data_IF_965460547692
#
_entry.id   IF_965460547692
#
_cell.length_a   1.000
_cell.length_b   1.000
_cell.length_c   1.000
_cell.angle_alpha   90.00
_cell.angle_beta   90.00
_cell.angle_gamma   90.00
#
_symmetry.space_group_name_H-M   'P 1'
#
loop_
_entity.id
_entity.type
_entity.pdbx_description
1 polymer ?
#
# COMPACT_ATOMS: atom_id res chain seq x y z
N UNK A 1 -57.95 1.02 29.18
CA UNK A 1 -55.80 0.61 29.39
C UNK A 1 -55.60 0.68 27.93
N UNK A 2 -56.08 0.03 27.06
CA UNK A 2 -56.47 0.21 25.36
C UNK A 2 -55.12 0.98 24.65
N UNK A 3 -55.74 2.17 24.97
CA UNK A 3 -54.58 3.09 24.73
C UNK A 3 -52.95 3.29 24.99
N UNK A 4 -52.71 2.81 26.11
CA UNK A 4 -51.49 2.71 26.54
C UNK A 4 -50.78 2.35 26.18
N UNK A 5 -51.17 0.76 26.08
CA UNK A 5 -50.21 -0.42 25.60
C UNK A 5 -50.12 -0.08 23.56
N UNK A 6 -51.03 0.31 23.16
CA UNK A 6 -50.64 0.76 21.91
C UNK A 6 -49.58 1.99 21.75
N UNK A 7 -50.06 2.58 22.68
CA UNK A 7 -48.57 3.89 22.63
C UNK A 7 -47.01 3.22 22.89
N UNK A 8 -47.36 2.23 23.90
CA UNK A 8 -45.59 1.56 24.46
C UNK A 8 -45.23 0.85 23.43
N UNK A 9 -46.27 0.18 22.37
CA UNK A 9 -45.89 -1.04 21.39
C UNK A 9 -45.71 0.19 20.42
N UNK A 10 -45.81 1.19 20.22
CA UNK A 10 -45.46 1.72 18.81
C UNK A 10 -44.14 2.55 19.17
N UNK A 11 -43.85 2.92 20.44
CA UNK A 11 -42.22 3.83 20.82
C UNK A 11 -41.37 2.45 20.70
N UNK A 12 -42.18 1.27 21.43
CA UNK A 12 -40.76 0.31 21.40
C UNK A 12 -40.44 -0.02 19.58
N UNK A 13 -41.80 0.13 18.78
CA UNK A 13 -41.29 0.33 17.54
C UNK A 13 -40.42 0.97 17.22
N UNK A 14 -40.34 2.37 17.18
CA UNK A 14 -39.67 3.39 16.67
C UNK A 14 -38.37 2.72 16.73
N UNK A 15 -38.24 2.91 18.44
CA UNK A 15 -36.71 2.46 19.48
C UNK A 15 -35.67 1.27 18.70
N UNK A 16 -36.84 0.37 18.16
CA UNK A 16 -36.14 -0.69 17.84
C UNK A 16 -35.69 -0.19 15.98
N UNK A 17 -36.35 0.15 15.68
CA UNK A 17 -36.37 0.69 14.11
C UNK A 17 -34.88 1.44 13.75
N UNK A 18 -35.14 2.92 14.76
CA UNK A 18 -33.62 3.20 15.35
C UNK A 18 -32.31 2.86 15.76
N UNK A 19 -32.43 1.48 16.26
CA UNK A 19 -30.93 1.04 16.38
C UNK A 19 -31.03 -0.03 15.06
N UNK A 20 -32.09 -0.57 14.39
CA UNK A 20 -31.29 -1.96 13.52
C UNK A 20 -30.91 -0.77 12.29
N UNK A 21 -31.23 1.01 12.09
CA UNK A 21 -30.62 1.66 11.32
C UNK A 21 -29.59 2.33 11.87
N UNK A 22 -29.21 2.17 12.91
CA UNK A 22 -27.43 2.86 13.59
C UNK A 22 -26.90 1.47 13.62
N UNK A 23 -27.16 0.26 13.73
CA UNK A 23 -26.38 -1.23 13.54
C UNK A 23 -26.10 -1.05 11.98
N UNK A 24 -26.72 -1.03 11.10
CA UNK A 24 -26.50 -0.98 9.50
C UNK A 24 -25.33 0.03 9.10
N UNK A 25 -25.57 1.01 10.01
CA UNK A 25 -24.67 2.36 10.00
C UNK A 25 -23.18 1.82 10.48
N UNK A 26 -23.23 1.14 11.39
CA UNK A 26 -21.89 0.74 11.91
C UNK A 26 -21.53 -0.39 11.00
N UNK A 27 -22.26 -1.27 10.66
CA UNK A 27 -21.54 -2.64 9.91
C UNK A 27 -20.97 -1.68 8.45
N UNK A 28 -21.72 -0.89 7.75
CA UNK A 28 -21.35 -0.33 6.81
C UNK A 28 -19.85 0.52 6.92
N UNK A 29 -19.51 1.20 8.69
CA UNK A 29 -18.13 1.19 8.99
C UNK A 29 -17.15 0.63 9.26
N UNK A 30 -18.01 -0.69 9.50
CA UNK A 30 -16.90 -1.80 9.67
C UNK A 30 -16.01 -2.48 8.57
N UNK A 31 -17.10 -2.49 7.65
CA UNK A 31 -17.10 -2.83 5.87
C UNK A 31 -15.61 -2.19 5.97
N UNK A 32 -15.50 -0.63 5.83
CA UNK A 32 -14.91 0.33 5.27
C UNK A 32 -13.57 0.31 6.25
N UNK A 33 -13.22 -0.15 7.23
CA UNK A 33 -12.37 -0.17 8.25
C UNK A 33 -11.43 -1.82 7.76
N UNK A 34 -12.39 -2.06 7.49
CA UNK A 34 -12.25 -4.00 6.95
C UNK A 34 -11.38 -3.94 5.90
N UNK A 35 -11.82 -2.64 5.07
CA UNK A 35 -10.90 -2.83 3.57
C UNK A 35 -9.68 -1.84 3.75
N UNK A 36 -9.40 -0.75 4.38
CA UNK A 36 -8.63 -0.18 5.36
C UNK A 36 -7.67 -0.84 5.86
N UNK A 37 -7.74 -1.63 6.36
CA UNK A 37 -7.05 -3.09 7.18
C UNK A 37 -6.50 -4.04 6.18
N UNK A 38 -7.45 -4.43 5.32
CA UNK A 38 -6.86 -5.35 4.52
C UNK A 38 -5.32 -4.61 3.59
N UNK A 39 -5.58 -3.51 3.36
CA UNK A 39 -5.21 -2.79 2.30
C UNK A 39 -3.76 -2.15 3.15
N UNK A 40 -3.86 -2.02 4.14
CA UNK A 40 -2.62 -1.58 5.34
C UNK A 40 -1.88 -3.04 5.38
N UNK A 41 -2.45 -3.83 5.55
CA UNK A 41 -1.88 -5.25 5.44
C UNK A 41 -0.79 -5.95 4.17
N UNK A 42 -1.97 -5.41 3.28
CA UNK A 42 -0.90 -5.84 2.14
C UNK A 42 0.30 -4.92 1.82
N UNK A 43 0.16 -3.57 2.58
CA UNK A 43 1.15 -2.81 2.00
C UNK A 43 2.52 -3.19 3.33
N UNK A 44 2.17 -3.77 4.10
CA UNK A 44 2.84 -4.20 5.44
C UNK A 44 4.15 -5.04 5.15
N UNK A 45 2.78 -6.57 3.90
CA UNK A 45 3.68 -7.70 3.91
C UNK A 45 4.96 -6.96 2.42
N UNK A 46 4.22 -6.32 1.67
CA UNK A 46 5.02 -5.78 0.70
C UNK A 46 6.35 -4.87 0.91
N UNK A 47 6.35 -3.96 2.36
CA UNK A 47 7.26 -3.67 3.12
C UNK A 47 8.24 -4.23 3.42
N UNK A 48 7.74 -5.86 4.30
CA UNK A 48 8.84 -6.36 4.97
C UNK A 48 9.11 -6.83 3.90
N UNK A 49 8.75 -7.96 2.32
CA UNK A 49 9.39 -8.24 1.44
C UNK A 49 10.19 -7.24 0.91
N UNK A 50 9.91 -6.17 0.65
CA UNK A 50 11.29 -5.19 0.53
C UNK A 50 12.98 -5.39 0.67
N UNK A 51 12.54 -5.06 2.42
CA UNK A 51 13.62 -5.72 3.56
C UNK A 51 14.25 -7.01 3.25
N UNK A 52 13.52 -7.82 2.95
CA UNK A 52 13.78 -9.32 2.53
C UNK A 52 14.77 -9.51 1.57
N UNK A 53 14.77 -8.66 0.26
CA UNK A 53 15.35 -8.62 -0.98
C UNK A 53 16.80 -8.24 -0.91
N UNK A 54 17.14 -7.36 0.39
CA UNK A 54 18.05 -6.67 0.45
C UNK A 54 19.45 -7.49 -0.01
N UNK A 55 19.30 -9.35 0.89
CA UNK A 55 19.96 -9.91 0.78
C UNK A 55 20.02 -11.14 -0.62
N UNK A 56 19.79 -10.87 -1.74
CA UNK A 56 19.53 -11.25 -2.68
C UNK A 56 19.59 -10.53 -3.83
N UNK A 57 19.84 -8.61 -3.55
CA UNK A 57 20.00 -8.18 -4.34
C UNK A 57 21.52 -8.37 -4.70
N UNK A 58 22.14 -8.19 -6.45
CA UNK A 58 23.14 -8.50 -7.09
C UNK A 58 23.18 -7.47 -7.85
N UNK A 59 24.15 -6.01 -7.53
CA UNK A 59 24.48 -5.06 -8.14
C UNK A 59 24.91 -5.28 -9.36
N UNK A 60 25.30 -5.95 -10.03
CA UNK A 60 25.47 -6.50 -11.14
C UNK A 60 25.33 -7.87 -11.59
N UNK A 61 24.96 -8.20 -12.61
CA UNK A 61 24.42 -9.16 -13.39
C UNK A 61 24.59 -9.06 -14.78
N UNK A 62 25.50 -10.49 -15.36
CA UNK A 62 26.36 -10.37 -16.20
C UNK A 62 26.81 -8.81 -17.13
N UNK A 63 27.60 -8.29 -16.36
CA UNK A 63 28.29 -6.77 -16.50
C UNK A 63 27.16 -5.70 -16.42
N UNK A 64 26.23 -5.92 -16.28
CA UNK A 64 24.95 -4.93 -16.25
C UNK A 64 24.71 -4.25 -14.92
N UNK A 65 25.15 -3.51 -14.67
CA UNK A 65 24.49 -2.65 -13.00
C UNK A 65 23.12 -2.56 -12.87
N UNK A 66 22.66 -3.13 -12.06
CA UNK A 66 21.00 -3.26 -11.56
C UNK A 66 20.58 -2.05 -10.56
N UNK A 67 19.61 -1.86 -11.04
CA UNK A 67 19.22 -0.52 -9.79
C UNK A 67 18.35 -1.18 -9.00
N UNK A 68 18.91 -0.71 -7.71
CA UNK A 68 18.61 -0.94 -6.41
C UNK A 68 16.96 -0.58 -6.14
N UNK A 69 16.25 0.47 -6.28
CA UNK A 69 15.04 0.78 -5.98
C UNK A 69 13.95 -0.10 -6.95
N UNK A 70 14.84 -0.74 -8.47
CA UNK A 70 13.49 -1.53 -9.09
C UNK A 70 13.20 -2.77 -8.15
N UNK A 71 14.53 -3.34 -7.82
CA UNK A 71 14.85 -4.63 -6.90
C UNK A 71 13.99 -4.80 -5.54
N UNK A 72 14.41 -3.46 -4.37
CA UNK A 72 14.14 -3.68 -3.47
C UNK A 72 12.11 -2.90 -3.67
N UNK A 73 11.72 -2.38 -3.89
CA UNK A 73 10.31 -1.91 -3.91
C UNK A 73 9.74 -2.56 -5.17
N UNK A 74 10.19 -3.36 -6.46
CA UNK A 74 9.32 -3.77 -6.95
C UNK A 74 9.67 -5.27 -7.17
N UNK A 75 10.73 -6.04 -7.20
CA UNK A 75 11.26 -7.03 -7.40
C UNK A 75 11.51 -7.23 -8.20
N UNK A 76 11.99 -5.92 -9.35
CA UNK A 76 12.40 -6.30 -10.93
C UNK A 76 14.14 -5.98 -10.98
N UNK A 77 14.67 -7.36 -12.04
CA UNK A 77 16.18 -6.73 -12.21
C UNK A 77 16.35 -5.11 -13.16
N UNK A 78 16.08 -3.86 -12.52
CA UNK A 78 16.26 -3.16 -13.73
C UNK A 78 17.51 -2.90 -14.46
N UNK A 79 18.07 -3.09 -15.38
CA UNK A 79 19.43 -2.61 -15.81
C UNK A 79 19.64 -1.45 -15.35
N UNK A 80 20.53 -0.62 -14.79
CA UNK A 80 21.19 0.68 -14.83
C UNK A 80 21.52 1.12 -16.28
N UNK A 81 21.60 2.08 -16.94
CA UNK A 81 22.10 2.59 -18.29
C UNK A 81 23.34 3.86 -17.63
N UNK A 82 24.32 3.83 -18.05
CA UNK A 82 24.91 4.56 -18.49
C UNK A 82 24.72 5.96 -19.19
N UNK A 83 24.70 6.98 -18.44
CA UNK A 83 24.57 8.50 -19.30
C UNK A 83 25.74 9.16 -19.18
N UNK A 84 26.51 8.75 -20.18
CA UNK A 84 27.91 9.53 -20.59
C UNK A 84 27.33 10.87 -21.03
N UNK A 85 26.87 11.92 -19.93
CA UNK A 85 27.22 13.68 -20.66
C UNK A 85 28.84 14.40 -20.38
N UNK A 86 28.97 13.92 -21.35
CA UNK A 86 30.80 14.50 -21.98
C UNK A 86 31.29 15.34 -21.24
N UNK A 87 31.37 15.16 -19.77
CA UNK A 87 31.84 16.04 -18.79
C UNK A 87 31.93 15.68 -17.64
N UNK A 88 32.44 16.37 -16.64
CA UNK A 88 32.54 14.81 -15.23
C UNK A 88 32.24 14.18 -14.11
N UNK A 89 31.19 14.13 -14.59
CA UNK A 89 29.82 13.66 -13.68
C UNK A 89 29.45 12.95 -14.13
N UNK A 90 29.61 11.49 -15.03
CA UNK A 90 29.34 9.98 -15.53
C UNK A 90 28.31 9.88 -14.38
N UNK A 91 27.19 9.59 -14.54
CA UNK A 91 26.12 8.17 -13.64
C UNK A 91 25.44 7.51 -14.52
N UNK A 92 25.18 6.55 -13.81
CA UNK A 92 23.81 5.31 -13.87
C UNK A 92 22.91 5.99 -13.90
N UNK A 93 21.98 5.64 -14.57
CA UNK A 93 20.45 6.17 -14.77
C UNK A 93 19.80 4.78 -14.93
N UNK A 94 18.68 4.77 -13.78
CA UNK A 94 17.09 3.68 -14.09
C UNK A 94 16.48 4.29 -15.27
N UNK A 95 16.20 3.50 -16.26
CA UNK A 95 15.24 3.76 -17.48
C UNK A 95 14.12 3.92 -16.60
N UNK A 96 13.64 2.90 -15.65
CA UNK A 96 12.12 2.49 -15.15
C UNK A 96 11.47 2.96 -14.32
N UNK A 97 12.32 3.14 -13.33
CA UNK A 97 12.41 4.47 -12.13
C UNK A 97 12.79 5.82 -11.87
N UNK A 98 14.28 6.37 -12.73
CA UNK A 98 14.84 7.37 -12.89
C UNK A 98 15.89 7.03 -11.61
N UNK A 99 16.21 6.12 -11.12
CA UNK A 99 16.94 6.43 -9.60
C UNK A 99 18.86 6.66 -10.67
N UNK A 100 19.23 7.69 -10.20
CA UNK A 100 20.52 8.33 -10.59
C UNK A 100 21.62 7.90 -9.30
N UNK A 101 22.58 7.56 -9.89
CA UNK A 101 24.05 6.59 -9.30
C UNK A 101 25.32 7.42 -10.00
N UNK A 102 25.93 8.57 -9.11
CA UNK A 102 27.22 9.28 -9.37
C UNK A 102 28.37 7.49 -9.47
N UNK A 103 29.42 7.57 -10.87
CA UNK A 103 30.51 6.77 -10.51
C UNK A 103 31.13 6.83 -10.11
N UNK A 104 31.75 8.08 -9.09
CA UNK A 104 32.58 8.59 -8.04
C UNK A 104 31.45 8.73 -6.85
N UNK A 105 32.15 8.20 -5.55
CA UNK A 105 30.87 8.48 -4.29
C UNK A 105 31.66 9.61 -3.62
#
# INVERSE_FOLDING_TARGET
>A
MVGFRETLTHEAGELAFAEERRAAALRRKLALHDETGAKLKSDVDHAASAAARIHRYQPVIDETPQCPHCWILRAKKEPLSNQESGGKNDLFKCRECGYEVPLEP
#
